data_IF_813398135362
#
_entry.id   IF_813398135362
#
_cell.length_a   1.000
_cell.length_b   1.000
_cell.length_c   1.000
_cell.angle_alpha   90.00
_cell.angle_beta   90.00
_cell.angle_gamma   90.00
#
_symmetry.space_group_name_H-M   'P 1'
#
loop_
_entity.id
_entity.type
_entity.pdbx_description
1 polymer ?
#
# COMPACT_ATOMS: atom_id res chain seq x y z
N UNK A 1 10.55 -5.53 26.33
CA UNK A 1 11.21 -6.15 25.44
C UNK A 1 10.53 -5.93 24.05
N UNK A 2 8.90 -6.49 24.05
CA UNK A 2 8.40 -6.52 23.04
C UNK A 2 8.37 -4.95 22.16
N UNK A 3 7.93 -3.71 23.00
CA UNK A 3 7.98 -2.72 22.36
C UNK A 3 8.78 -2.29 21.09
N UNK A 4 9.88 -2.05 21.48
CA UNK A 4 11.44 -2.05 20.96
C UNK A 4 10.90 -2.98 19.32
N UNK A 5 10.74 -3.98 18.96
CA UNK A 5 10.69 -5.23 18.21
C UNK A 5 9.24 -4.90 17.26
N UNK A 6 8.05 -4.23 18.33
CA UNK A 6 6.84 -3.79 17.45
C UNK A 6 7.29 -2.45 16.93
N UNK A 7 8.02 -1.49 16.82
CA UNK A 7 8.44 -0.21 16.31
C UNK A 7 9.23 -0.81 15.25
N UNK A 8 10.41 -1.89 15.21
CA UNK A 8 10.99 -2.10 14.18
C UNK A 8 10.32 -2.49 13.32
N UNK A 9 9.51 -3.73 13.61
CA UNK A 9 8.24 -4.40 12.63
C UNK A 9 7.71 -3.09 11.60
N UNK A 10 6.65 -1.94 12.43
CA UNK A 10 6.37 -0.91 11.89
C UNK A 10 7.23 -0.50 11.03
N UNK A 11 8.96 0.11 11.27
CA UNK A 11 9.60 0.53 9.95
C UNK A 11 9.93 -0.17 9.13
N UNK A 12 9.86 -1.59 9.04
CA UNK A 12 10.43 -2.32 8.20
C UNK A 12 9.03 -2.38 7.02
N UNK A 13 7.85 -2.66 7.67
CA UNK A 13 6.65 -3.04 6.89
C UNK A 13 6.52 -1.33 5.61
N UNK A 14 6.66 0.00 6.81
CA UNK A 14 6.36 1.11 6.16
C UNK A 14 7.58 1.40 5.29
N UNK A 15 8.98 0.84 5.04
CA UNK A 15 9.67 0.95 4.23
C UNK A 15 9.42 0.14 3.06
N UNK A 16 9.10 -1.45 3.16
CA UNK A 16 8.54 -1.91 2.24
C UNK A 16 7.07 -1.67 1.42
N UNK A 17 6.43 -1.01 2.11
CA UNK A 17 4.96 -0.04 1.64
C UNK A 17 5.33 0.61 0.64
N UNK A 18 6.53 1.68 0.93
CA UNK A 18 7.35 3.18 0.49
C UNK A 18 7.94 2.47 -0.93
N UNK A 19 8.66 1.50 -0.99
CA UNK A 19 9.52 1.28 -1.95
C UNK A 19 8.46 0.59 -3.17
N UNK A 20 7.44 0.54 -2.92
CA UNK A 20 6.66 -0.88 -3.84
C UNK A 20 5.19 0.27 -4.36
N UNK A 21 5.04 1.22 -3.40
CA UNK A 21 4.07 2.05 -3.70
C UNK A 21 4.17 3.35 -4.36
N UNK A 22 6.08 3.86 -4.25
CA UNK A 22 6.57 4.64 -4.50
C UNK A 22 6.05 6.32 -3.55
N UNK A 23 5.59 6.01 -2.94
CA UNK A 23 4.89 7.14 -1.34
C UNK A 23 6.29 6.83 -0.78
N UNK A 24 6.33 8.69 0.00
CA UNK A 24 7.28 8.54 0.96
C UNK A 24 6.95 7.87 2.22
N UNK A 25 8.01 7.55 2.92
CA UNK A 25 8.25 6.84 4.31
C UNK A 25 6.74 7.95 5.25
N UNK A 26 7.17 9.17 5.09
CA UNK A 26 6.32 9.77 5.67
C UNK A 26 4.81 10.25 5.86
N UNK A 27 4.72 9.68 4.45
CA UNK A 27 2.88 9.68 4.38
C UNK A 27 2.57 8.11 4.54
N UNK A 28 3.44 7.01 3.97
CA UNK A 28 3.06 5.96 4.45
C UNK A 28 2.69 5.85 6.33
N UNK A 29 3.68 6.55 6.80
CA UNK A 29 3.81 6.05 8.71
C UNK A 29 2.02 6.72 8.95
N UNK A 30 1.81 7.88 7.87
CA UNK A 30 0.63 8.93 9.07
C UNK A 30 -0.54 8.19 8.14
N UNK A 31 -0.13 7.48 6.90
CA UNK A 31 -1.54 6.35 6.73
C UNK A 31 -1.49 4.95 7.11
N UNK A 32 -0.51 4.80 7.85
CA UNK A 32 -0.74 3.57 8.36
C UNK A 32 -0.82 3.42 10.05
N UNK A 33 -0.87 4.96 10.27
CA UNK A 33 -1.53 4.81 11.76
C UNK A 33 -2.94 4.60 12.03
N UNK A 34 -3.63 4.48 11.25
CA UNK A 34 -4.95 3.81 11.21
C UNK A 34 -5.39 3.05 10.10
N UNK A 35 -6.30 2.22 10.11
CA UNK A 35 -7.31 1.88 9.14
C UNK A 35 -7.47 2.35 8.05
N UNK A 36 -6.90 2.51 7.45
CA UNK A 36 -6.73 3.18 5.63
C UNK A 36 -7.55 2.48 4.55
N UNK A 37 -8.83 2.24 4.20
CA UNK A 37 -9.69 1.87 3.60
C UNK A 37 -9.86 2.42 2.20
N UNK A 38 -8.87 1.61 0.98
CA UNK A 38 -9.12 1.98 -0.58
C UNK A 38 -9.64 1.35 -1.27
N UNK A 39 -11.01 2.24 -2.04
CA UNK A 39 -11.33 1.61 -3.50
C UNK A 39 -10.33 0.97 -4.58
N UNK A 40 -10.68 0.21 -5.31
CA UNK A 40 -9.76 -0.46 -6.12
C UNK A 40 -9.27 0.54 -7.08
N UNK A 41 -9.71 2.42 -7.19
CA UNK A 41 -9.41 3.24 -7.75
C UNK A 41 -8.36 4.40 -7.56
N UNK A 42 -8.66 4.19 -5.65
CA UNK A 42 -7.46 4.87 -4.89
C UNK A 42 -6.53 3.50 -4.45
N UNK A 43 -6.22 2.69 -4.60
CA UNK A 43 -5.24 1.61 -4.46
C UNK A 43 -4.16 1.82 -5.74
N UNK A 44 -4.89 2.08 -6.79
CA UNK A 44 -4.14 2.22 -7.87
C UNK A 44 -3.24 3.56 -7.77
N UNK A 45 -3.94 4.37 -7.56
CA UNK A 45 -3.31 5.73 -7.65
C UNK A 45 -2.43 5.61 -6.32
N UNK A 46 -3.05 5.12 -5.38
CA UNK A 46 -1.72 5.24 -4.55
C UNK A 46 -0.87 4.20 -4.72
N UNK A 47 -0.83 3.49 -5.59
CA UNK A 47 0.51 2.48 -6.06
C UNK A 47 0.56 1.12 -6.08
N UNK A 48 -0.42 0.47 -4.64
CA UNK A 48 -0.70 -0.63 -4.35
C UNK A 48 -1.36 -1.68 -4.97
N UNK A 49 -1.53 -1.44 -6.49
CA UNK A 49 -1.81 -2.22 -7.50
C UNK A 49 -1.74 -1.33 -8.77
N UNK A 50 -1.37 -2.25 -10.04
CA UNK A 50 -1.03 -1.44 -11.30
C UNK A 50 -2.77 -1.20 -11.85
N UNK A 51 -3.62 -2.27 -11.81
CA UNK A 51 -4.96 -1.96 -12.32
C UNK A 51 -5.85 -2.47 -11.93
N UNK A 52 -7.46 -1.86 -11.98
CA UNK A 52 -8.37 -2.46 -11.92
C UNK A 52 -9.29 -2.88 -13.01
N UNK A 53 -9.79 -4.44 -12.90
CA UNK A 53 -10.24 -5.11 -13.93
C UNK A 53 -11.79 -4.99 -13.61
N UNK A 54 -13.01 -4.39 -14.22
CA UNK A 54 -14.21 -4.44 -14.43
C UNK A 54 -15.05 -5.41 -14.46
N UNK A 55 -14.10 -6.04 -15.92
CA UNK A 55 -14.99 -7.00 -16.42
C UNK A 55 -13.99 -8.23 -17.24
N UNK A 56 -13.99 -9.26 -16.69
CA UNK A 56 -13.18 -10.16 -17.56
C UNK A 56 -13.08 -10.57 -19.12
N UNK A 57 -13.46 -10.10 -19.96
CA UNK A 57 -13.85 -9.94 -20.85
C UNK A 57 -13.08 -9.08 -21.39
N UNK A 58 -12.18 -7.85 -20.40
CA UNK A 58 -11.18 -6.81 -21.18
C UNK A 58 -9.74 -7.43 -21.26
N UNK A 59 -9.67 -8.54 -20.30
CA UNK A 59 -8.06 -8.94 -19.94
C UNK A 59 -8.00 -10.01 -20.86
N UNK A 60 -8.96 -10.08 -21.91
CA UNK A 60 -8.43 -10.69 -23.59
C UNK A 60 -8.27 -9.80 -24.78
N UNK A 61 -8.26 -8.98 -24.69
CA UNK A 61 -7.75 -7.67 -25.72
C UNK A 61 -6.51 -7.68 -25.70
N UNK A 62 -5.80 -7.19 -24.78
CA UNK A 62 -4.63 -6.84 -24.37
C UNK A 62 -3.19 -8.10 -24.63
#
# INVERSE_FOLDING_TARGET
IHAREILRMKETLNGILSRHTGQSIEKVQVDTERDLFMSGQDAKEYGIVDDVIATIKETKKK
#
